data_IF_592968225106
#
_entry.id   IF_592968225106
#
_cell.length_a   1.000
_cell.length_b   1.000
_cell.length_c   1.000
_cell.angle_alpha   90.00
_cell.angle_beta   90.00
_cell.angle_gamma   90.00
#
_symmetry.space_group_name_H-M   'P 1'
#
loop_
_entity.id
_entity.type
_entity.pdbx_description
1 polymer ?
#
# COMPACT_ATOMS: atom_id res chain seq x y z
N UNK A 1 7.66 -6.78 -8.00
CA UNK A 1 8.13 -6.40 -6.36
C UNK A 1 9.13 -7.26 -6.13
N UNK A 2 9.14 -8.99 -6.56
CA UNK A 2 10.44 -9.61 -5.70
C UNK A 2 11.46 -9.43 -6.51
N UNK A 3 11.25 -9.43 -7.92
CA UNK A 3 12.60 -9.33 -8.73
C UNK A 3 14.01 -8.33 -8.20
N UNK A 4 15.01 -8.76 -8.51
CA UNK A 4 16.34 -8.05 -7.89
C UNK A 4 16.22 -6.64 -8.57
N UNK A 5 15.78 -6.33 -10.22
CA UNK A 5 15.14 -5.00 -10.31
C UNK A 5 14.18 -3.67 -9.67
N UNK A 6 12.89 -4.69 -9.51
CA UNK A 6 12.15 -4.90 -8.55
C UNK A 6 12.39 -3.88 -7.34
N UNK A 7 13.23 -4.77 -6.80
CA UNK A 7 13.65 -4.35 -5.03
C UNK A 7 14.82 -3.30 -5.29
N UNK A 8 15.71 -2.89 -6.30
CA UNK A 8 16.38 -1.94 -6.65
C UNK A 8 15.88 -0.67 -6.55
N UNK A 9 14.74 -1.01 -7.54
CA UNK A 9 13.41 0.79 -8.16
C UNK A 9 12.76 1.01 -6.87
N UNK A 10 12.39 0.03 -6.07
CA UNK A 10 11.70 0.78 -4.84
C UNK A 10 12.71 1.06 -3.62
N UNK A 11 14.26 0.53 -3.58
CA UNK A 11 14.74 1.05 -2.78
C UNK A 11 15.03 2.65 -2.98
N UNK A 12 15.60 3.01 -4.27
CA UNK A 12 15.79 4.18 -5.09
C UNK A 12 14.95 5.20 -4.05
N UNK A 13 13.47 4.60 -4.83
CA UNK A 13 12.67 5.52 -4.33
C UNK A 13 12.18 5.96 -2.79
N UNK A 14 12.26 4.95 -1.78
CA UNK A 14 11.54 4.59 -0.68
C UNK A 14 13.06 5.93 -0.17
N UNK A 15 14.26 5.39 -0.18
CA UNK A 15 15.14 6.08 0.36
C UNK A 15 15.64 8.12 0.07
N UNK A 16 14.79 8.48 -1.34
CA UNK A 16 14.03 10.04 -1.63
C UNK A 16 13.42 10.55 -0.48
N UNK A 17 12.63 9.98 0.40
CA UNK A 17 12.04 10.43 1.52
C UNK A 17 12.49 10.03 3.10
N UNK A 18 13.86 9.71 2.92
CA UNK A 18 14.33 9.76 4.14
C UNK A 18 14.39 11.11 5.62
N UNK A 19 14.80 11.93 4.48
CA UNK A 19 14.50 13.15 5.37
C UNK A 19 13.05 14.33 5.42
N UNK A 20 12.44 13.56 4.97
CA UNK A 20 11.27 14.07 4.78
C UNK A 20 9.81 13.59 4.98
N UNK A 21 9.77 12.34 5.76
CA UNK A 21 8.85 11.20 6.20
C UNK A 21 9.69 10.76 7.16
N UNK A 22 8.67 11.11 8.68
CA UNK A 22 9.35 10.15 9.90
C UNK A 22 8.80 8.57 9.79
N UNK A 23 9.68 7.94 9.84
CA UNK A 23 9.15 6.32 10.06
C UNK A 23 8.83 5.77 8.13
N UNK A 24 9.49 6.65 7.47
CA UNK A 24 9.72 6.39 6.06
C UNK A 24 9.81 4.67 5.77
N UNK A 25 10.44 3.71 6.40
CA UNK A 25 11.19 2.64 6.38
C UNK A 25 9.95 1.47 7.26
N UNK A 26 8.67 2.04 7.59
CA UNK A 26 8.29 1.25 9.06
C UNK A 26 7.76 0.33 8.43
N UNK A 27 7.50 -0.98 8.64
CA UNK A 27 7.12 -2.28 8.55
C UNK A 27 5.55 -2.05 8.44
N UNK A 28 4.59 -2.36 7.14
CA UNK A 28 2.79 -2.72 7.09
C UNK A 28 2.53 -3.33 6.75
N UNK A 29 1.56 -3.86 6.15
CA UNK A 29 0.85 -4.51 5.49
C UNK A 29 -0.19 -3.76 4.08
N UNK A 30 0.35 -4.63 3.10
CA UNK A 30 -0.73 -4.29 2.15
C UNK A 30 -1.23 -5.31 1.42
N UNK A 31 -2.54 -4.98 0.96
CA UNK A 31 -3.39 -6.05 0.29
C UNK A 31 -2.74 -6.24 -1.24
N UNK A 32 -2.59 -7.01 -1.69
CA UNK A 32 -1.91 -7.41 -3.17
C UNK A 32 -2.94 -7.19 -4.37
N UNK A 33 -4.21 -7.56 -4.28
CA UNK A 33 -4.89 -6.81 -5.41
C UNK A 33 -6.13 -6.01 -4.27
N UNK A 34 -6.78 -4.59 -5.09
CA UNK A 34 -7.32 -3.62 -4.54
C UNK A 34 -8.92 -4.32 -3.93
N UNK A 35 -9.30 -5.28 -4.55
CA UNK A 35 -10.38 -5.61 -4.71
C UNK A 35 -10.49 -7.11 -3.63
N UNK A 36 -9.77 -7.02 -3.05
CA UNK A 36 -9.92 -8.69 -2.07
C UNK A 36 -10.06 -7.33 -0.63
N UNK A 37 -10.12 -8.33 0.36
CA UNK A 37 -9.79 -8.14 2.33
C UNK A 37 -8.45 -8.65 2.51
N UNK A 38 -8.41 -7.95 3.60
CA UNK A 38 -6.84 -8.73 4.28
C UNK A 38 -7.31 -10.45 4.65
N UNK A 39 -6.46 -10.80 4.02
CA UNK A 39 -6.65 -12.46 4.12
C UNK A 39 -5.03 -12.51 3.99
N UNK A 40 -5.05 -14.17 4.70
CA UNK A 40 -3.40 -14.52 4.46
C UNK A 40 -1.90 -14.29 3.09
N UNK A 41 -3.12 -15.10 2.02
CA UNK A 41 -2.35 -14.85 0.85
C UNK A 41 -3.02 -13.46 0.46
N UNK A 42 -3.57 -12.86 0.63
CA UNK A 42 -4.46 -11.15 -0.43
C UNK A 42 -3.11 -10.48 0.47
N UNK A 43 -2.74 -10.75 1.43
CA UNK A 43 -1.61 -9.42 1.89
C UNK A 43 -0.25 -10.17 2.15
N UNK A 44 0.48 -8.86 1.81
CA UNK A 44 2.16 -9.01 1.68
C UNK A 44 2.83 -7.66 3.11
N UNK A 45 3.56 -8.11 3.31
CA UNK A 45 4.56 -7.09 4.23
C UNK A 45 5.16 -6.10 3.34
N UNK A 46 5.11 -4.68 3.47
CA UNK A 46 5.75 -3.79 2.83
C UNK A 46 6.37 -2.81 3.38
N UNK A 47 7.15 -1.81 3.37
CA UNK A 47 7.35 -0.25 4.00
C UNK A 47 6.71 0.81 3.53
N UNK A 48 6.33 1.47 4.98
CA UNK A 48 5.45 2.70 4.81
C UNK A 48 5.35 3.61 3.41
N UNK A 49 6.61 3.52 2.88
CA UNK A 49 6.35 3.79 1.80
C UNK A 49 6.42 3.51 0.23
N UNK A 50 6.81 2.46 0.16
CA UNK A 50 5.68 1.51 -0.84
C UNK A 50 3.81 1.63 -0.34
N UNK A 51 3.48 1.25 1.13
CA UNK A 51 2.02 1.64 1.00
C UNK A 51 1.62 3.00 0.45
N UNK A 52 2.27 3.90 0.92
CA UNK A 52 1.56 5.23 0.75
C UNK A 52 1.59 5.38 -1.08
N UNK A 53 3.22 5.13 -1.54
CA UNK A 53 2.64 4.82 -2.95
C UNK A 53 1.63 3.94 -3.61
N UNK A 54 1.39 2.86 -3.17
CA UNK A 54 0.05 2.13 -3.94
C UNK A 54 -0.84 2.14 -3.48
N UNK A 55 -1.60 3.05 -2.00
CA UNK A 55 -2.89 3.24 -1.64
C UNK A 55 -3.35 4.61 -2.17
N UNK A 56 -2.30 5.67 -2.60
CA UNK A 56 -2.50 6.67 -3.04
C UNK A 56 -3.03 6.86 -4.56
N UNK A 57 -2.45 5.89 -5.16
CA UNK A 57 -2.69 5.79 -6.72
C UNK A 57 -3.93 5.04 -6.60
N UNK A 58 -4.13 4.18 -5.49
CA UNK A 58 -5.79 3.41 -5.44
C UNK A 58 -6.99 4.04 -5.26
N UNK A 59 -6.62 4.88 -4.52
CA UNK A 59 -7.28 6.03 -4.26
C UNK A 59 -7.90 7.32 -5.02
N UNK A 60 -6.87 7.19 -6.15
CA UNK A 60 -6.69 8.78 -7.04
C UNK A 60 -7.74 8.08 -8.39
N UNK A 61 -7.68 6.46 -7.91
CA UNK A 61 -7.96 5.60 -9.20
C UNK A 61 -9.37 4.91 -8.65
N UNK A 62 -10.37 5.26 -8.07
CA UNK A 62 -10.89 4.66 -7.21
C UNK A 62 -11.29 3.34 -7.21
N UNK A 63 -10.18 2.35 -7.11
CA UNK A 63 -9.82 1.11 -6.89
C UNK A 63 -10.24 0.67 -5.40
N UNK A 64 -10.40 1.62 -4.20
CA UNK A 64 -10.52 1.31 -2.69
C UNK A 64 -12.45 1.89 -2.77
N UNK A 65 -13.32 2.59 -3.46
CA UNK A 65 -14.40 2.72 -3.07
C UNK A 65 -14.88 1.67 -2.62
N UNK A 66 -15.08 0.46 -2.96
CA UNK A 66 -15.91 0.08 -2.58
C UNK A 66 -15.80 -0.73 -0.83
N UNK A 67 -14.85 -0.54 -0.25
CA UNK A 67 -14.68 -0.28 0.70
C UNK A 67 -15.18 0.77 2.04
N UNK A 68 -15.31 1.83 1.30
CA UNK A 68 -15.88 3.16 1.53
C UNK A 68 -17.66 2.75 1.77
N UNK A 69 -17.96 2.54 0.58
CA UNK A 69 -19.02 2.33 0.18
C UNK A 69 -19.73 1.03 1.55
N UNK A 70 -19.29 -0.10 1.67
CA UNK A 70 -19.51 -1.42 2.73
C UNK A 70 -19.69 -0.45 3.96
N UNK A 71 -18.45 0.35 4.41
CA UNK A 71 -18.57 0.92 5.67
C UNK A 71 -19.68 1.61 6.12
N UNK A 72 -20.30 2.62 4.50
CA UNK A 72 -21.15 3.34 5.05
C UNK A 72 -22.32 2.67 5.09
N UNK A 73 -22.66 1.41 4.63
CA UNK A 73 -23.63 0.37 4.77
C UNK A 73 -23.75 -0.31 5.62
N UNK A 74 -22.32 -0.73 6.31
CA UNK A 74 -22.80 -0.88 7.99
C UNK A 74 -22.74 -0.07 8.77
N UNK A 75 -22.49 1.02 8.78
CA UNK A 75 -22.93 2.25 10.04
C UNK A 75 -24.08 2.59 10.26
N UNK A 76 -25.38 2.05 9.06
CA UNK A 76 -26.83 2.77 8.96
C UNK A 76 -27.56 1.43 9.61
#
# INVERSE_FOLDING_TARGET
MKSKEGKEKWRNFINVYEKKIDDYNFGTVIRTNPKFEYGQDETIFAVRMQFYAIEIVRNREGLNDWIHEKAKAESK
#
